data_IF_096405357906
#
_entry.id   IF_096405357906
#
_cell.length_a   1.000
_cell.length_b   1.000
_cell.length_c   1.000
_cell.angle_alpha   90.00
_cell.angle_beta   90.00
_cell.angle_gamma   90.00
#
_symmetry.space_group_name_H-M   'P 1'
#
loop_
_entity.id
_entity.type
_entity.pdbx_description
1 polymer ?
#
# COMPACT_ATOMS: atom_id res chain seq x y z
N UNK A 1 -16.86 -82.28 14.72
CA UNK A 1 -17.92 -82.98 14.63
C UNK A 1 -17.90 -84.19 15.61
N UNK A 2 -19.20 -83.97 16.57
CA UNK A 2 -19.50 -84.79 17.44
C UNK A 2 -20.49 -86.15 16.37
N UNK A 3 -19.29 -87.46 16.88
CA UNK A 3 -20.04 -88.75 16.06
C UNK A 3 -21.07 -88.76 17.41
N UNK A 4 -22.32 -88.69 16.73
CA UNK A 4 -23.98 -88.62 17.27
C UNK A 4 -23.81 -90.77 17.60
N UNK A 5 -23.05 -90.41 19.10
CA UNK A 5 -23.67 -92.32 19.34
C UNK A 5 -25.01 -92.48 19.70
N UNK A 6 -25.94 -91.86 18.79
CA UNK A 6 -27.39 -92.51 18.13
C UNK A 6 -27.52 -93.72 17.93
N UNK A 7 -28.15 -94.43 18.61
CA UNK A 7 -27.80 -96.10 18.79
C UNK A 7 -28.95 -96.32 17.55
N UNK A 8 -28.83 -97.12 16.59
CA UNK A 8 -29.91 -97.48 15.52
C UNK A 8 -31.34 -97.70 16.21
N UNK A 9 -31.82 -97.42 15.84
CA UNK A 9 -33.62 -97.92 16.55
C UNK A 9 -33.87 -98.90 15.52
N UNK A 10 -33.68 -98.94 14.62
CA UNK A 10 -34.59 -99.25 13.22
C UNK A 10 -34.10 -100.85 13.05
N UNK A 11 -34.85 -101.83 13.09
CA UNK A 11 -34.25 -102.98 12.45
C UNK A 11 -33.60 -103.24 11.21
N UNK A 12 -34.06 -102.80 10.29
CA UNK A 12 -33.81 -102.40 8.70
C UNK A 12 -32.46 -101.80 8.49
N UNK A 13 -31.95 -101.06 9.08
CA UNK A 13 -31.49 -100.28 9.40
C UNK A 13 -29.87 -100.75 10.22
N UNK A 14 -30.06 -101.76 11.43
CA UNK A 14 -29.54 -102.54 12.01
C UNK A 14 -28.72 -103.65 11.29
N UNK A 15 -29.74 -104.45 9.94
CA UNK A 15 -29.73 -105.08 8.88
C UNK A 15 -28.70 -104.88 8.05
N UNK A 16 -28.70 -103.34 7.32
CA UNK A 16 -27.95 -103.31 6.57
C UNK A 16 -26.54 -102.73 6.96
N UNK A 17 -26.74 -102.14 7.98
CA UNK A 17 -25.18 -102.13 9.37
C UNK A 17 -24.20 -103.33 9.46
N UNK A 18 -25.25 -104.74 9.83
CA UNK A 18 -24.31 -106.29 9.74
C UNK A 18 -23.73 -106.48 8.91
N UNK A 19 -24.60 -106.49 7.21
CA UNK A 19 -24.13 -106.80 6.46
C UNK A 19 -23.26 -105.99 5.35
N UNK A 20 -22.87 -104.51 6.07
CA UNK A 20 -22.02 -103.56 5.37
C UNK A 20 -20.31 -104.30 6.49
N UNK A 21 -20.94 -104.50 7.74
CA UNK A 21 -20.02 -105.17 8.58
C UNK A 21 -19.21 -106.11 8.20
N UNK A 22 -20.21 -107.50 7.74
CA UNK A 22 -19.78 -108.83 7.18
C UNK A 22 -19.08 -108.69 6.14
N UNK A 23 -19.23 -107.33 5.00
CA UNK A 23 -18.69 -107.48 3.80
C UNK A 23 -17.42 -106.66 3.54
N UNK A 24 -17.33 -105.79 4.71
CA UNK A 24 -16.17 -105.43 5.02
C UNK A 24 -15.18 -106.06 5.67
N UNK A 25 -15.39 -107.11 6.78
CA UNK A 25 -14.94 -108.02 7.00
C UNK A 25 -14.62 -109.51 6.13
N UNK A 26 -15.13 -109.44 5.57
CA UNK A 26 -14.99 -110.41 4.15
C UNK A 26 -13.81 -110.02 3.42
N UNK A 27 -14.11 -108.77 2.91
CA UNK A 27 -12.84 -107.93 2.36
C UNK A 27 -12.01 -107.64 2.58
N UNK A 28 -11.62 -107.67 3.63
CA UNK A 28 -10.36 -107.36 4.91
C UNK A 28 -9.59 -109.07 4.70
N UNK A 29 -10.61 -109.86 5.27
CA UNK A 29 -9.74 -111.06 4.91
C UNK A 29 -9.00 -111.63 3.68
N UNK A 30 -9.55 -111.31 2.23
CA UNK A 30 -9.44 -111.27 0.83
C UNK A 30 -8.61 -110.55 0.75
N UNK A 31 -8.25 -109.49 1.19
CA UNK A 31 -7.47 -108.80 0.78
C UNK A 31 -5.58 -109.23 1.64
N UNK A 32 -5.92 -109.94 2.06
CA UNK A 32 -4.57 -110.82 2.12
C UNK A 32 -4.14 -111.93 1.55
N UNK A 33 -5.10 -112.75 0.41
CA UNK A 33 -4.65 -113.53 -0.63
C UNK A 33 -4.07 -112.56 -1.69
N UNK A 34 -2.95 -113.03 -2.18
CA UNK A 34 -1.90 -112.97 -3.28
C UNK A 34 -2.61 -112.78 -4.60
N UNK A 35 -3.12 -111.99 -5.32
CA UNK A 35 -4.17 -112.28 -6.68
C UNK A 35 -2.92 -112.63 -7.35
N UNK A 36 -3.53 -114.04 -8.35
CA UNK A 36 -3.20 -114.53 -9.92
C UNK A 36 -1.61 -114.99 -9.53
N UNK A 37 -1.04 -114.92 -7.90
CA UNK A 37 0.58 -115.42 -7.81
C UNK A 37 0.69 -116.07 -6.34
N UNK A 38 1.53 -116.94 -6.23
CA UNK A 38 1.74 -117.44 -5.03
C UNK A 38 2.72 -116.72 -4.68
N UNK A 39 2.37 -116.22 -3.06
CA UNK A 39 3.40 -115.75 -1.91
C UNK A 39 4.51 -115.75 -2.08
N UNK A 40 5.66 -115.31 -1.80
CA UNK A 40 7.07 -115.44 -1.61
C UNK A 40 7.33 -116.22 -0.51
N UNK A 41 8.23 -117.45 -0.46
CA UNK A 41 8.15 -118.03 0.37
C UNK A 41 7.10 -119.12 0.34
N UNK A 42 5.90 -119.58 -0.53
CA UNK A 42 5.52 -120.39 -0.85
C UNK A 42 5.50 -122.08 -0.07
N UNK A 43 6.65 -122.30 -0.85
CA UNK A 43 6.96 -123.87 -0.42
C UNK A 43 6.87 -123.97 1.56
N UNK A 44 7.39 -122.65 2.19
CA UNK A 44 7.79 -122.96 3.60
C UNK A 44 6.07 -122.17 4.39
N UNK A 45 5.85 -121.91 3.48
CA UNK A 45 3.87 -121.61 3.56
C UNK A 45 3.45 -122.91 3.93
N UNK A 46 3.57 -123.70 2.94
CA UNK A 46 2.78 -125.16 2.73
C UNK A 46 3.07 -125.76 4.08
N UNK A 47 4.90 -126.03 4.51
CA UNK A 47 5.01 -126.72 5.32
C UNK A 47 4.30 -126.38 6.75
N UNK A 48 4.01 -124.80 6.84
CA UNK A 48 3.60 -124.46 8.65
C UNK A 48 2.51 -124.40 8.56
N UNK A 49 1.18 -124.22 7.01
CA UNK A 49 0.06 -124.25 7.32
C UNK A 49 -0.60 -125.34 6.81
N UNK A 50 0.03 -126.61 6.09
CA UNK A 50 -0.47 -128.03 5.89
C UNK A 50 -0.61 -127.96 4.50
N UNK A 51 -0.85 -129.01 3.47
CA UNK A 51 -0.99 -129.63 2.04
C UNK A 51 -2.65 -129.12 1.92
N UNK A 52 -3.83 -129.27 2.83
CA UNK A 52 -4.92 -129.00 2.54
C UNK A 52 -5.36 -127.46 1.69
N UNK A 53 -4.75 -126.53 2.69
CA UNK A 53 -4.92 -124.65 2.55
C UNK A 53 -3.86 -124.96 1.81
N UNK A 54 -2.79 -125.08 1.16
CA UNK A 54 -2.31 -124.67 -0.03
C UNK A 54 -2.70 -125.63 -1.22
N UNK A 55 -3.36 -126.55 -0.97
CA UNK A 55 -4.42 -127.10 -2.42
C UNK A 55 -6.05 -125.96 -2.83
N UNK A 56 -6.36 -125.88 -1.26
CA UNK A 56 -7.58 -124.65 -1.52
C UNK A 56 -6.95 -123.41 -1.86
N UNK A 57 -5.66 -122.94 -2.03
CA UNK A 57 -5.01 -121.73 -2.37
C UNK A 57 -4.77 -121.58 -4.06
N UNK A 58 -4.25 -123.04 -4.45
CA UNK A 58 -3.53 -123.06 -5.11
C UNK A 58 -4.81 -123.44 -6.60
N UNK A 59 -6.10 -123.52 -6.04
CA UNK A 59 -7.54 -124.01 -6.74
C UNK A 59 -8.08 -122.73 -6.90
N UNK A 60 -7.87 -122.18 -6.00
CA UNK A 60 -8.33 -120.51 -6.18
C UNK A 60 -7.72 -119.67 -7.16
N UNK A 61 -6.10 -119.74 -6.87
CA UNK A 61 -5.01 -118.97 -7.82
C UNK A 61 -5.58 -119.48 -9.06
N UNK A 62 -5.70 -120.78 -9.47
CA UNK A 62 -6.05 -121.58 -10.70
C UNK A 62 -7.68 -120.86 -11.50
N UNK A 63 -7.95 -120.73 -10.51
CA UNK A 63 -9.99 -119.89 -11.13
C UNK A 63 -9.47 -118.99 -11.38
N UNK A 64 -8.57 -117.89 -10.37
CA UNK A 64 -8.72 -116.52 -10.72
C UNK A 64 -7.99 -116.24 -11.85
N UNK A 65 -6.47 -117.19 -12.40
CA UNK A 65 -5.74 -117.15 -13.31
C UNK A 65 -6.53 -117.56 -14.98
N UNK A 66 -7.69 -118.47 -15.07
CA UNK A 66 -8.41 -118.84 -15.92
C UNK A 66 -9.57 -117.81 -16.14
N UNK A 67 -10.22 -117.03 -14.90
CA UNK A 67 -11.11 -116.45 -15.09
C UNK A 67 -10.86 -114.84 -15.69
N UNK A 68 -9.01 -114.54 -15.63
CA UNK A 68 -8.78 -113.49 -15.92
C UNK A 68 -8.68 -114.22 -17.72
N UNK A 69 -8.40 -115.21 -18.04
CA UNK A 69 -8.31 -115.41 -19.63
C UNK A 69 -9.40 -115.18 -20.31
N UNK A 70 -10.30 -115.71 -19.71
CA UNK A 70 -11.93 -116.07 -20.29
C UNK A 70 -12.38 -114.51 -20.26
N UNK A 71 -12.06 -113.70 -19.20
CA UNK A 71 -12.65 -112.51 -19.10
C UNK A 71 -12.26 -111.27 -19.96
N UNK A 72 -10.94 -111.58 -20.46
CA UNK A 72 -10.07 -110.33 -21.16
C UNK A 72 -10.32 -110.94 -23.08
N UNK A 73 -10.60 -109.93 -23.51
CA UNK A 73 -11.30 -109.97 -25.32
C UNK A 73 -9.84 -110.90 -26.07
N UNK A 74 -10.02 -111.49 -26.84
CA UNK A 74 -9.54 -112.22 -28.07
C UNK A 74 -8.18 -111.60 -28.08
N UNK A 75 -8.35 -110.36 -28.33
CA UNK A 75 -6.87 -109.82 -28.92
C UNK A 75 -5.51 -109.42 -28.35
N UNK A 76 -6.05 -109.21 -26.80
CA UNK A 76 -5.08 -108.93 -25.94
C UNK A 76 -4.99 -110.04 -24.93
N UNK A 77 -5.34 -111.44 -25.65
CA UNK A 77 -5.11 -112.69 -24.54
C UNK A 77 -3.38 -113.13 -24.94
N UNK A 78 -2.90 -113.27 -25.81
CA UNK A 78 -1.56 -113.11 -25.80
C UNK A 78 -0.48 -112.56 -25.24
N UNK A 79 -1.51 -111.32 -24.21
CA UNK A 79 -0.20 -110.58 -23.66
C UNK A 79 -0.34 -110.68 -22.20
N UNK A 80 -1.91 -111.92 -21.55
CA UNK A 80 -2.20 -111.93 -20.52
C UNK A 80 -1.73 -113.22 -20.39
N UNK A 81 -0.82 -113.71 -20.90
CA UNK A 81 0.20 -114.83 -20.55
C UNK A 81 -0.78 -116.24 -20.76
N UNK A 82 -2.00 -116.24 -21.95
CA UNK A 82 -2.59 -117.50 -22.11
C UNK A 82 -1.58 -118.43 -22.71
N UNK A 83 -1.61 -119.81 -22.36
CA UNK A 83 -0.65 -120.65 -22.91
C UNK A 83 -1.73 -122.09 -23.79
N UNK A 84 -2.19 -121.88 -25.26
CA UNK A 84 -3.09 -121.91 -25.99
C UNK A 84 -3.69 -123.50 -25.69
N UNK A 85 -2.64 -124.49 -25.13
CA UNK A 85 -2.85 -125.55 -24.89
C UNK A 85 -4.32 -126.09 -23.70
N UNK A 86 -4.39 -125.36 -23.35
CA UNK A 86 -5.66 -125.81 -22.42
C UNK A 86 -7.23 -124.92 -22.60
N UNK A 87 -7.75 -126.57 -22.76
CA UNK A 87 -9.16 -126.22 -22.89
C UNK A 87 -10.17 -125.60 -21.35
N UNK A 88 -10.64 -124.20 -21.77
CA UNK A 88 -11.11 -123.44 -21.07
C UNK A 88 -12.28 -123.45 -20.63
N UNK A 89 -13.10 -124.17 -19.48
CA UNK A 89 -14.14 -123.89 -18.93
C UNK A 89 -15.33 -122.86 -19.71
N UNK A 90 -16.55 -122.82 -19.46
CA UNK A 90 -17.39 -121.77 -20.01
C UNK A 90 -17.61 -120.43 -18.59
N UNK A 91 -17.92 -119.32 -19.01
CA UNK A 91 -17.71 -118.55 -18.41
C UNK A 91 -18.51 -118.37 -17.00
N UNK A 92 -19.68 -118.90 -17.20
CA UNK A 92 -20.63 -118.91 -16.29
C UNK A 92 -20.31 -120.45 -14.85
N UNK A 93 -19.71 -120.98 -15.83
CA UNK A 93 -19.00 -122.55 -14.80
C UNK A 93 -18.18 -121.77 -14.24
N UNK A 94 -17.42 -121.37 -14.40
CA UNK A 94 -16.50 -120.36 -14.17
C UNK A 94 -16.34 -119.44 -12.91
N UNK A 95 -17.13 -118.85 -13.27
CA UNK A 95 -17.63 -117.73 -12.32
C UNK A 95 -18.12 -117.82 -11.20
N UNK A 96 -19.05 -119.53 -11.47
CA UNK A 96 -19.42 -119.94 -10.25
C UNK A 96 -18.71 -120.89 -9.23
N UNK A 97 -17.51 -121.42 -9.98
CA UNK A 97 -16.88 -122.38 -9.00
C UNK A 97 -15.44 -121.13 -8.22
N UNK A 98 -15.13 -120.23 -9.20
CA UNK A 98 -14.45 -119.14 -8.83
C UNK A 98 -15.21 -118.55 -7.69
N UNK A 99 -17.09 -118.22 -7.45
CA UNK A 99 -17.14 -117.90 -6.56
C UNK A 99 -17.62 -118.77 -4.94
N UNK A 100 -17.47 -120.12 -5.59
CA UNK A 100 -17.60 -120.98 -4.65
C UNK A 100 -16.16 -121.37 -3.89
N UNK A 101 -15.23 -121.59 -4.68
CA UNK A 101 -13.85 -121.21 -4.31
C UNK A 101 -13.30 -119.69 -3.18
N UNK A 102 -13.88 -118.64 -3.53
CA UNK A 102 -13.02 -117.37 -2.96
C UNK A 102 -14.75 -117.87 -1.75
N UNK A 103 -15.29 -118.36 -1.40
CA UNK A 103 -16.30 -118.51 -0.46
C UNK A 103 -15.58 -120.11 0.53
N UNK A 104 -14.90 -120.51 0.30
CA UNK A 104 -14.51 -121.41 1.04
C UNK A 104 -13.17 -121.20 1.35
N UNK A 105 -12.00 -120.11 0.48
CA UNK A 105 -11.03 -119.32 0.91
C UNK A 105 -11.58 -118.41 2.33
N UNK A 106 -12.73 -117.87 2.20
CA UNK A 106 -13.35 -117.14 2.88
C UNK A 106 -13.51 -117.35 4.31
N UNK A 107 -14.11 -119.03 3.99
CA UNK A 107 -14.53 -119.60 5.45
C UNK A 107 -13.40 -120.19 6.20
N UNK A 108 -12.18 -121.08 5.63
CA UNK A 108 -11.12 -121.26 5.96
C UNK A 108 -9.86 -119.97 6.36
N UNK A 109 -10.37 -118.97 6.12
CA UNK A 109 -9.28 -117.55 6.43
C UNK A 109 -10.28 -117.41 8.12
N UNK A 110 -11.30 -117.39 8.00
CA UNK A 110 -12.22 -116.99 9.21
C UNK A 110 -11.96 -118.00 10.47
N UNK A 111 -12.36 -119.45 9.71
CA UNK A 111 -12.36 -120.31 11.01
C UNK A 111 -11.01 -120.48 11.67
N UNK A 112 -9.64 -120.48 10.43
CA UNK A 112 -7.99 -120.38 10.90
C UNK A 112 -7.60 -118.93 11.07
N UNK A 113 -7.41 -118.14 11.86
CA UNK A 113 -6.83 -116.69 11.42
C UNK A 113 -5.67 -117.24 11.92
N UNK A 114 -5.35 -118.57 12.08
CA UNK A 114 -2.92 -118.40 11.62
C UNK A 114 -2.53 -118.36 10.28
N UNK A 115 -3.91 -119.01 9.22
CA UNK A 115 -3.44 -118.83 8.20
C UNK A 115 -3.28 -117.45 7.08
N UNK A 116 -4.42 -116.57 7.93
CA UNK A 116 -4.45 -114.91 8.07
C UNK A 116 -3.36 -114.58 8.24
N UNK A 117 -3.01 -114.47 9.21
CA UNK A 117 -1.73 -114.03 9.92
C UNK A 117 -0.53 -114.11 9.07
N UNK A 118 -0.39 -115.91 8.60
CA UNK A 118 0.96 -116.26 8.12
C UNK A 118 0.67 -115.27 6.49
N UNK A 119 -0.27 -115.13 6.13
CA UNK A 119 -0.41 -114.38 4.80
C UNK A 119 -0.09 -112.91 4.87
N UNK A 120 -0.54 -112.59 5.59
CA UNK A 120 -0.21 -111.03 6.43
C UNK A 120 1.22 -110.82 5.87
N UNK A 121 1.98 -112.28 6.65
CA UNK A 121 3.63 -112.34 7.20
C UNK A 121 4.31 -112.60 5.53
N UNK A 122 3.61 -113.47 5.23
CA UNK A 122 4.48 -114.04 4.20
C UNK A 122 4.18 -112.90 2.40
N UNK A 123 3.09 -112.45 2.65
CA UNK A 123 2.50 -111.35 1.64
C UNK A 123 3.62 -109.87 1.54
N UNK A 124 4.63 -110.04 1.27
CA UNK A 124 5.72 -108.65 1.42
C UNK A 124 5.21 -107.38 0.61
N UNK A 125 4.10 -107.38 0.14
CA UNK A 125 4.01 -106.25 -0.43
C UNK A 125 2.80 -105.29 -0.03
N UNK A 126 1.77 -106.65 1.01
CA UNK A 126 0.12 -106.15 1.71
C UNK A 126 -0.49 -106.39 0.46
N UNK A 127 -2.04 -106.04 0.80
CA UNK A 127 -2.97 -105.53 -0.44
C UNK A 127 -2.50 -104.93 -1.30
N UNK A 128 -3.25 -105.09 -2.89
CA UNK A 128 -3.13 -104.01 -3.59
C UNK A 128 -3.25 -102.45 -3.34
N UNK A 129 -2.53 -100.99 -3.80
CA UNK A 129 -2.65 -100.28 -3.86
C UNK A 129 -4.01 -99.88 -4.13
N UNK A 130 -4.92 -100.79 -5.13
CA UNK A 130 -6.45 -100.36 -5.38
C UNK A 130 -6.78 -101.26 -4.06
N UNK A 131 -6.86 -102.29 -3.86
CA UNK A 131 -7.75 -102.55 -2.60
C UNK A 131 -7.67 -102.34 -1.32
N UNK A 132 -6.68 -101.38 -1.02
CA UNK A 132 -6.82 -100.17 0.57
C UNK A 132 -7.58 -99.48 -0.11
N UNK A 133 -7.47 -98.73 -1.04
CA UNK A 133 -8.43 -97.56 -1.40
C UNK A 133 -10.16 -98.04 -1.18
N UNK A 134 -10.53 -99.40 -1.56
CA UNK A 134 -11.29 -99.80 -1.89
C UNK A 134 -11.96 -100.27 -0.39
N UNK A 135 -11.20 -101.03 0.44
CA UNK A 135 -11.53 -100.51 1.98
C UNK A 135 -11.73 -99.68 2.56
N UNK A 136 -10.82 -98.76 2.13
CA UNK A 136 -11.00 -97.01 3.05
C UNK A 136 -12.05 -96.77 2.57
N UNK A 137 -12.52 -96.71 1.48
CA UNK A 137 -13.93 -95.65 0.70
C UNK A 137 -14.91 -96.43 1.39
N UNK A 138 -14.76 -97.67 1.44
CA UNK A 138 -15.86 -98.90 2.10
C UNK A 138 -16.15 -98.99 3.62
N UNK A 139 -15.00 -98.73 4.15
CA UNK A 139 -15.10 -98.07 5.72
C UNK A 139 -16.13 -96.59 5.32
N UNK A 140 -15.21 -95.58 4.67
CA UNK A 140 -15.77 -94.45 4.78
C UNK A 140 -17.66 -94.42 4.46
N UNK A 141 -18.09 -95.08 3.36
CA UNK A 141 -19.38 -95.36 3.14
C UNK A 141 -20.23 -95.98 3.83
N UNK A 142 -19.99 -97.49 4.87
CA UNK A 142 -20.30 -98.00 5.86
C UNK A 142 -20.25 -96.75 7.08
N UNK A 143 -19.49 -95.58 6.96
CA UNK A 143 -19.96 -94.47 8.25
C UNK A 143 -20.29 -93.75 8.11
N UNK A 144 -20.66 -93.03 6.62
CA UNK A 144 -22.12 -92.31 5.80
C UNK A 144 -23.04 -92.76 6.23
N UNK A 145 -23.04 -94.49 5.81
CA UNK A 145 -24.31 -94.92 5.79
C UNK A 145 -24.96 -95.03 7.45
N UNK A 146 -23.88 -95.17 8.19
CA UNK A 146 -24.71 -95.26 9.45
C UNK A 146 -24.98 -93.64 10.28
N UNK A 147 -24.32 -93.02 9.84
CA UNK A 147 -24.42 -91.77 10.24
C UNK A 147 -26.25 -91.01 9.36
N UNK A 148 -26.15 -91.64 8.58
CA UNK A 148 -27.45 -91.23 7.89
C UNK A 148 -28.74 -92.00 8.34
N UNK A 149 -28.03 -93.11 8.84
CA UNK A 149 -29.48 -94.06 9.10
C UNK A 149 -29.80 -93.94 11.02
N UNK A 150 -28.96 -93.37 11.50
CA UNK A 150 -28.81 -92.49 13.04
C UNK A 150 -29.39 -91.24 12.94
N UNK A 151 -29.65 -90.73 11.99
CA UNK A 151 -29.92 -88.91 12.28
C UNK A 151 -31.67 -89.39 12.03
N UNK A 152 -32.28 -88.44 12.75
CA UNK A 152 -33.79 -88.41 12.71
C UNK A 152 -34.39 -87.62 11.74
N UNK A 153 -35.61 -87.64 11.39
CA UNK A 153 -36.15 -86.50 10.41
C UNK A 153 -36.67 -85.49 11.03
N UNK A 154 -36.65 -85.38 11.86
CA UNK A 154 -36.36 -84.15 12.82
C UNK A 154 -34.77 -83.26 12.98
N UNK A 155 -34.10 -84.14 13.24
CA UNK A 155 -32.76 -83.66 13.30
C UNK A 155 -32.28 -83.28 11.73
N UNK A 156 -32.51 -83.50 10.52
CA UNK A 156 -32.41 -83.21 9.14
C UNK A 156 -32.70 -81.97 8.89
N UNK A 157 -33.98 -82.09 9.22
CA UNK A 157 -35.02 -80.80 9.22
C UNK A 157 -34.71 -79.25 9.97
N UNK A 158 -34.27 -80.01 11.51
CA UNK A 158 -33.22 -78.51 12.20
C UNK A 158 -32.35 -78.01 11.30
N UNK A 159 -31.07 -79.15 10.74
CA UNK A 159 -29.76 -78.70 10.13
C UNK A 159 -30.52 -78.13 8.78
N UNK A 160 -32.03 -78.26 8.32
CA UNK A 160 -32.18 -77.83 6.69
C UNK A 160 -32.38 -76.40 6.87
N UNK A 161 -33.19 -76.57 8.17
CA UNK A 161 -33.81 -74.82 8.47
C UNK A 161 -32.67 -74.10 9.22
N UNK A 162 -31.51 -74.45 9.84
CA UNK A 162 -30.62 -73.89 10.08
C UNK A 162 -29.64 -73.52 9.26
N UNK A 163 -29.42 -74.21 8.28
CA UNK A 163 -28.52 -73.83 7.21
C UNK A 163 -28.85 -72.97 6.11
N UNK A 164 -30.62 -72.51 6.42
CA UNK A 164 -31.09 -72.24 5.51
C UNK A 164 -31.40 -70.64 6.42
N UNK A 165 -31.20 -70.48 7.59
CA UNK A 165 -31.51 -69.35 8.47
C UNK A 165 -29.78 -68.40 8.13
N UNK A 166 -28.71 -69.39 8.53
CA UNK A 166 -27.75 -68.86 8.38
C UNK A 166 -27.15 -68.77 7.22
N UNK A 167 -27.29 -69.29 5.53
CA UNK A 167 -27.75 -68.72 4.77
C UNK A 167 -28.27 -67.22 4.50
N UNK A 168 -28.89 -66.94 4.62
CA UNK A 168 -30.13 -65.95 4.80
C UNK A 168 -29.67 -64.64 5.35
N UNK A 169 -28.70 -65.22 6.70
CA UNK A 169 -28.30 -64.07 7.33
C UNK A 169 -26.84 -63.31 6.61
N UNK A 170 -25.89 -64.66 5.92
CA UNK A 170 -24.72 -64.50 5.13
C UNK A 170 -24.91 -63.71 4.34
N UNK A 171 -26.15 -63.76 3.28
CA UNK A 171 -26.65 -62.95 2.54
C UNK A 171 -27.10 -61.48 2.45
N UNK A 172 -27.87 -61.21 3.28
CA UNK A 172 -28.18 -59.92 4.17
C UNK A 172 -26.93 -59.36 4.45
N UNK A 173 -25.85 -59.96 5.31
CA UNK A 173 -24.39 -59.13 5.89
C UNK A 173 -23.80 -58.89 4.50
N UNK A 174 -23.74 -59.56 3.05
CA UNK A 174 -23.16 -59.25 2.42
C UNK A 174 -23.69 -58.34 1.68
N UNK A 175 -24.80 -58.68 1.49
CA UNK A 175 -25.74 -57.12 1.02
C UNK A 175 -25.29 -56.02 1.47
N UNK A 176 -25.25 -55.41 2.71
CA UNK A 176 -25.16 -54.59 3.84
C UNK A 176 -23.60 -54.69 3.43
N UNK A 177 -22.86 -55.33 3.51
CA UNK A 177 -20.97 -54.89 3.29
C UNK A 177 -21.16 -54.50 1.75
N UNK A 178 -21.71 -55.07 0.66
CA UNK A 178 -21.76 -53.95 -0.56
C UNK A 178 -22.21 -52.86 -0.67
N UNK A 179 -23.56 -52.83 0.36
CA UNK A 179 -23.69 -51.19 0.28
C UNK A 179 -22.75 -50.84 0.85
N UNK A 180 -22.51 -50.66 2.14
CA UNK A 180 -21.21 -50.11 2.85
C UNK A 180 -20.14 -49.50 1.91
N UNK A 181 -19.76 -50.38 1.31
CA UNK A 181 -18.56 -50.33 0.69
C UNK A 181 -19.08 -49.24 -0.44
N UNK A 182 -19.89 -49.14 -1.19
CA UNK A 182 -20.65 -48.43 -2.24
C UNK A 182 -20.62 -47.10 -1.38
N UNK A 183 -20.98 -47.04 -0.19
CA UNK A 183 -21.22 -45.62 0.55
C UNK A 183 -19.86 -45.12 0.82
N UNK A 184 -18.52 -45.83 1.04
CA UNK A 184 -17.58 -45.55 1.37
C UNK A 184 -16.55 -44.79 0.19
N UNK A 185 -16.56 -45.73 -1.10
CA UNK A 185 -16.76 -45.35 -2.32
C UNK A 185 -17.06 -43.90 -2.46
N UNK A 186 -18.72 -43.80 -2.75
CA UNK A 186 -18.82 -42.70 -2.72
C UNK A 186 -18.28 -41.40 -1.83
N UNK A 187 -18.36 -41.68 -0.88
CA UNK A 187 -17.61 -40.39 0.10
C UNK A 187 -16.32 -40.16 0.15
N UNK A 188 -16.01 -41.06 -0.05
CA UNK A 188 -14.22 -41.10 -0.63
C UNK A 188 -14.20 -39.96 -1.94
N UNK A 189 -14.68 -40.24 -2.97
CA UNK A 189 -15.08 -39.42 -4.37
C UNK A 189 -15.42 -37.81 -3.72
N UNK A 190 -16.76 -37.77 -3.04
CA UNK A 190 -16.99 -36.71 -2.81
C UNK A 190 -15.85 -35.87 -2.41
N UNK A 191 -15.29 -36.61 -1.24
CA UNK A 191 -14.43 -35.31 -0.69
C UNK A 191 -13.41 -35.39 -1.56
N UNK A 192 -12.98 -36.13 -2.09
CA UNK A 192 -11.44 -35.77 -3.20
C UNK A 192 -12.00 -34.86 -4.25
N UNK A 193 -13.38 -34.54 -4.78
CA UNK A 193 -13.74 -33.44 -5.28
C UNK A 193 -13.40 -32.28 -4.03
N UNK A 194 -14.48 -32.17 -2.97
CA UNK A 194 -14.15 -31.25 -2.13
C UNK A 194 -12.98 -30.88 -1.78
N UNK A 195 -12.08 -31.39 -1.36
CA UNK A 195 -10.73 -31.30 -1.48
C UNK A 195 -9.72 -30.34 -2.45
N UNK A 196 -10.44 -31.38 -3.66
CA UNK A 196 -9.68 -30.83 -4.90
C UNK A 196 -9.78 -28.99 -5.49
N UNK A 197 -11.32 -28.53 -4.98
CA UNK A 197 -12.10 -27.24 -5.37
C UNK A 197 -11.21 -26.61 -4.56
N UNK A 198 -11.19 -27.12 -2.80
CA UNK A 198 -10.91 -26.01 -2.10
C UNK A 198 -9.24 -25.99 -2.26
N UNK A 199 -8.79 -26.87 -2.70
CA UNK A 199 -7.14 -26.66 -3.34
C UNK A 199 -6.84 -25.33 -4.48
N UNK A 200 -7.56 -25.47 -5.88
CA UNK A 200 -8.25 -24.77 -6.02
C UNK A 200 -8.34 -23.11 -5.61
N UNK A 201 -9.12 -22.78 -5.06
CA UNK A 201 -9.30 -22.06 -4.16
C UNK A 201 -8.32 -21.24 -3.26
N UNK A 202 -7.72 -22.04 -2.40
CA UNK A 202 -6.55 -22.07 -1.89
C UNK A 202 -5.30 -21.45 -3.16
N UNK A 203 -5.57 -22.02 -3.94
CA UNK A 203 -4.14 -21.42 -5.36
C UNK A 203 -4.79 -20.21 -5.47
N UNK A 204 -5.66 -19.89 -5.89
CA UNK A 204 -6.58 -18.50 -6.25
C UNK A 204 -5.83 -17.25 -5.34
N UNK A 205 -6.35 -17.73 -4.11
CA UNK A 205 -6.26 -16.70 -3.11
C UNK A 205 -4.38 -16.50 -2.86
N UNK A 206 -3.87 -17.48 -3.08
CA UNK A 206 -2.62 -17.43 -2.72
C UNK A 206 -1.96 -16.43 -4.42
N UNK A 207 -2.47 -16.89 -4.97
CA UNK A 207 -1.86 -15.84 -6.08
C UNK A 207 -2.61 -14.59 -6.09
N UNK A 208 -3.76 -14.27 -5.76
CA UNK A 208 -4.01 -13.04 -5.36
C UNK A 208 -3.64 -12.13 -4.61
N UNK A 209 -2.96 -13.30 -3.25
CA UNK A 209 -2.49 -12.44 -2.70
C UNK A 209 -1.35 -12.07 -2.43
N UNK A 210 -0.30 -12.66 -3.74
CA UNK A 210 1.21 -12.20 -4.04
C UNK A 210 1.04 -10.92 -5.71
N UNK A 211 -0.37 -11.06 -6.04
CA UNK A 211 -0.12 -10.03 -7.01
C UNK A 211 -1.00 -8.48 -5.56
N UNK A 212 -1.82 -8.77 -4.81
CA UNK A 212 -1.65 -7.79 -4.09
C UNK A 212 -0.34 -6.86 -3.28
N UNK A 213 0.42 -8.29 -2.76
CA UNK A 213 1.63 -7.38 -2.04
C UNK A 213 2.46 -6.81 -3.11
N UNK A 214 2.59 -7.26 -4.33
CA UNK A 214 3.54 -7.10 -5.14
C UNK A 214 3.06 -5.77 -6.08
N UNK A 215 1.57 -5.43 -5.67
CA UNK A 215 1.52 -4.08 -6.57
C UNK A 215 1.12 -3.12 -5.19
N UNK A 216 1.28 -3.01 -4.20
CA UNK A 216 1.26 -2.55 -3.27
C UNK A 216 3.00 -1.79 -3.05
N UNK A 217 3.52 -3.23 -2.95
CA UNK A 217 5.26 -2.86 -3.06
C UNK A 217 5.52 -1.97 -4.04
N UNK A 218 4.99 -1.91 -5.36
CA UNK A 218 5.27 -1.08 -6.22
C UNK A 218 5.02 0.26 -5.94
N UNK A 219 3.89 -0.22 -5.85
CA UNK A 219 2.99 1.65 -5.56
C UNK A 219 3.28 2.55 -4.18
N UNK A 220 3.80 1.63 -3.32
CA UNK A 220 4.62 2.56 -2.48
C UNK A 220 6.42 2.72 -2.86
N UNK A 221 6.90 1.78 -3.16
CA UNK A 221 7.77 2.61 -4.13
C UNK A 221 7.86 3.53 -5.26
N UNK A 222 6.55 3.68 -5.54
CA UNK A 222 6.67 4.66 -6.28
C UNK A 222 6.29 6.09 -5.62
N UNK A 223 5.22 5.96 -5.31
CA UNK A 223 4.57 7.33 -4.11
C UNK A 223 5.65 7.62 -2.79
N UNK A 224 6.96 6.80 -3.11
CA UNK A 224 7.96 6.72 -1.90
C UNK A 224 9.19 8.41 -2.97
N UNK A 225 8.96 7.62 -4.36
CA UNK A 225 10.04 8.10 -5.33
C UNK A 225 9.55 9.36 -5.65
N UNK A 226 7.95 9.53 -5.99
CA UNK A 226 7.12 10.36 -6.11
C UNK A 226 7.41 11.73 -5.13
N UNK A 227 7.15 11.59 -3.79
CA UNK A 227 7.17 12.20 -2.75
C UNK A 227 8.81 12.60 -2.41
N UNK A 228 9.59 12.02 -2.45
CA UNK A 228 11.09 12.76 -2.37
C UNK A 228 11.70 13.40 -3.92
N UNK A 229 11.12 13.23 -4.96
CA UNK A 229 11.74 14.37 -6.13
C UNK A 229 10.96 15.41 -6.08
N UNK A 230 9.34 15.22 -5.68
CA UNK A 230 9.02 16.35 -5.11
C UNK A 230 9.55 17.51 -3.85
N UNK A 231 9.77 16.55 -2.86
CA UNK A 231 10.57 17.30 -1.65
C UNK A 231 11.59 17.98 -2.09
N UNK A 232 12.54 17.46 -2.83
CA UNK A 232 13.70 17.96 -3.94
C UNK A 232 13.75 18.94 -4.68
N UNK A 233 12.56 18.67 -5.06
CA UNK A 233 11.86 19.93 -5.80
C UNK A 233 11.54 21.05 -5.41
N UNK A 234 10.89 20.99 -4.58
CA UNK A 234 10.45 22.29 -3.17
C UNK A 234 11.87 23.21 -2.61
N UNK A 235 12.62 21.66 -1.89
CA UNK A 235 13.88 22.38 -0.83
C UNK A 235 14.70 23.36 -2.10
N UNK A 236 14.89 22.76 -3.58
CA UNK A 236 15.47 23.26 -4.07
C UNK A 236 14.99 24.88 -4.65
N UNK A 237 13.81 24.75 -5.05
CA UNK A 237 13.03 26.13 -5.21
C UNK A 237 13.08 26.98 -4.29
N UNK A 238 12.98 26.54 -3.00
CA UNK A 238 13.21 27.14 -1.81
C UNK A 238 14.33 27.74 -1.68
N UNK A 239 15.56 27.07 -1.67
CA UNK A 239 16.81 27.73 -1.53
C UNK A 239 17.16 28.57 -2.58
N UNK A 240 16.71 28.53 -3.23
CA UNK A 240 17.15 29.43 -4.42
C UNK A 240 16.28 30.99 -4.75
N UNK A 241 15.41 31.01 -3.67
CA UNK A 241 14.17 31.59 -3.50
C UNK A 241 14.77 32.51 -2.52
N UNK A 242 15.40 31.33 -1.35
CA UNK A 242 16.14 32.10 0.09
C UNK A 242 16.93 33.25 -0.80
N UNK A 243 18.01 32.52 -1.69
CA UNK A 243 19.08 32.93 -2.29
C UNK A 243 19.09 34.29 -2.52
N UNK A 244 18.24 34.48 -3.48
CA UNK A 244 17.34 35.49 -4.54
C UNK A 244 17.24 36.66 -3.60
N UNK A 245 16.56 36.16 -2.34
CA UNK A 245 16.07 37.77 -1.30
C UNK A 245 17.54 37.54 -0.36
N UNK A 246 18.42 36.94 -0.07
CA UNK A 246 19.40 37.23 0.79
C UNK A 246 20.38 38.30 -0.34
N UNK A 247 20.18 38.27 -1.93
CA UNK A 247 21.09 38.63 -2.39
C UNK A 247 20.68 40.17 -2.79
N UNK A 248 19.26 39.85 -2.57
CA UNK A 248 18.43 41.70 -3.01
C UNK A 248 18.81 42.30 -1.01
N UNK A 249 18.89 41.92 -0.13
CA UNK A 249 18.95 42.09 1.22
C UNK A 249 20.31 42.76 1.44
N UNK A 250 21.27 42.17 0.61
CA UNK A 250 22.81 42.55 1.04
C UNK A 250 22.50 43.85 -0.22
N UNK A 251 22.29 44.02 -1.42
CA UNK A 251 22.23 44.59 -2.08
C UNK A 251 21.66 46.03 -1.93
N UNK A 252 20.15 45.93 -1.25
CA UNK A 252 19.57 46.82 -0.44
C UNK A 252 20.21 47.82 0.63
N UNK A 253 20.92 46.56 1.49
CA UNK A 253 21.68 47.01 2.56
C UNK A 253 23.27 48.19 2.22
N UNK A 254 23.53 47.78 1.03
CA UNK A 254 24.88 48.75 0.58
C UNK A 254 23.89 49.97 -0.22
N UNK A 255 22.89 49.63 -0.53
CA UNK A 255 22.38 50.73 -1.30
C UNK A 255 22.30 52.27 -0.42
N UNK A 256 21.71 51.41 1.00
CA UNK A 256 21.24 52.35 1.69
C UNK A 256 22.79 52.73 2.64
N UNK A 257 23.40 52.22 2.71
CA UNK A 257 24.75 52.57 3.49
C UNK A 257 25.01 53.75 2.45
N UNK A 258 25.39 53.36 1.23
CA UNK A 258 25.63 54.69 0.01
C UNK A 258 25.27 55.94 0.23
N UNK A 259 23.58 55.72 0.29
CA UNK A 259 22.54 57.21 0.38
C UNK A 259 23.02 57.46 1.34
N UNK A 260 22.91 56.81 2.58
CA UNK A 260 23.64 57.35 4.17
C UNK A 260 24.73 58.26 3.86
N UNK A 261 25.85 57.62 3.53
CA UNK A 261 27.30 58.47 3.04
C UNK A 261 26.61 59.72 2.31
N UNK A 262 26.75 59.38 1.20
CA UNK A 262 26.12 60.55 0.19
C UNK A 262 25.09 62.03 1.13
N UNK A 263 23.96 61.47 1.41
CA UNK A 263 23.21 62.39 2.03
C UNK A 263 24.28 63.28 3.16
N UNK A 264 25.16 62.64 4.12
CA UNK A 264 25.65 63.04 5.20
C UNK A 264 26.93 63.58 4.87
N UNK A 265 27.66 63.52 3.34
CA UNK A 265 28.64 64.47 2.91
C UNK A 265 27.82 65.59 1.93
N UNK A 266 26.53 65.26 1.79
CA UNK A 266 25.86 66.47 1.10
C UNK A 266 25.60 67.38 2.40
N UNK A 267 24.94 67.22 3.44
CA UNK A 267 24.22 67.62 4.60
C UNK A 267 25.77 68.57 5.05
N UNK A 268 26.94 67.98 5.50
CA UNK A 268 28.14 68.40 5.78
C UNK A 268 28.53 69.44 4.53
N UNK A 269 28.53 69.03 3.31
CA UNK A 269 28.90 70.29 2.26
C UNK A 269 27.79 71.89 2.76
N UNK A 270 26.74 71.47 2.86
CA UNK A 270 25.53 72.75 3.13
C UNK A 270 25.98 73.24 4.27
N UNK A 271 26.36 72.53 5.49
CA UNK A 271 26.52 72.92 6.58
C UNK A 271 28.08 74.13 6.51
N UNK A 272 28.85 73.42 5.78
CA UNK A 272 30.12 74.42 5.86
C UNK A 272 29.82 75.37 4.61
N UNK A 273 29.35 75.09 3.68
CA UNK A 273 28.76 76.29 3.20
C UNK A 273 27.70 77.36 4.12
N UNK A 274 27.43 77.21 4.76
CA UNK A 274 26.12 77.88 5.81
C UNK A 274 27.09 79.23 6.76
N UNK A 275 27.89 78.10 6.95
CA UNK A 275 29.04 78.58 8.48
C UNK A 275 29.88 79.54 7.35
N UNK A 276 30.25 79.48 5.69
CA UNK A 276 30.94 80.27 5.50
C UNK A 276 30.02 81.60 5.05
N UNK A 277 29.09 80.87 4.60
CA UNK A 277 28.29 82.31 4.37
C UNK A 277 28.03 83.50 5.93
N UNK A 278 27.47 82.60 6.84
CA UNK A 278 26.97 83.48 7.86
C UNK A 278 28.66 84.43 8.20
N UNK A 279 30.01 83.55 8.08
CA UNK A 279 31.06 84.36 8.23
C UNK A 279 31.15 85.38 7.55
N UNK A 280 30.71 85.49 6.48
CA UNK A 280 30.99 86.55 5.12
C UNK A 280 29.83 87.42 5.73
N UNK A 281 28.95 87.32 5.91
CA UNK A 281 27.76 87.93 6.57
C UNK A 281 27.88 88.48 7.88
N UNK A 282 28.95 88.20 8.42
CA UNK A 282 29.41 88.79 9.77
C UNK A 282 30.35 89.61 9.46
N UNK A 283 31.39 89.18 8.42
CA UNK A 283 32.18 90.17 7.97
C UNK A 283 31.78 91.39 7.49
N UNK A 284 30.99 91.47 6.30
CA UNK A 284 30.11 92.75 5.96
C UNK A 284 29.48 93.51 7.45
N UNK A 285 29.28 93.09 8.17
CA UNK A 285 28.27 93.59 9.24
C UNK A 285 29.21 94.34 10.22
N UNK A 286 30.28 93.59 10.25
CA UNK A 286 31.80 94.30 11.29
C UNK A 286 32.31 95.72 10.75
N UNK A 287 32.28 95.67 8.72
CA UNK A 287 32.60 96.12 8.01
C UNK A 287 31.81 97.32 8.33
N UNK A 288 30.74 97.22 7.83
CA UNK A 288 29.63 98.37 7.78
C UNK A 288 29.67 99.19 9.12
N UNK A 289 29.89 98.26 10.65
CA UNK A 289 29.38 98.60 12.28
C UNK A 289 30.47 99.26 12.05
N UNK A 290 32.13 99.38 11.80
CA UNK A 290 33.14 100.05 11.81
C UNK A 290 33.08 101.25 10.92
N UNK A 291 32.74 101.63 9.67
CA UNK A 291 32.50 102.32 8.55
C UNK A 291 31.37 103.27 9.24
N UNK A 292 30.36 102.86 10.02
CA UNK A 292 29.41 103.88 10.30
C UNK A 292 29.96 104.23 11.73
N UNK A 293 30.60 103.59 12.66
CA UNK A 293 31.43 104.19 13.86
C UNK A 293 32.43 105.22 13.45
N UNK A 294 32.80 104.94 12.55
CA UNK A 294 33.53 106.07 11.87
C UNK A 294 33.02 107.54 11.25
N UNK A 295 32.18 107.34 10.37
CA UNK A 295 31.19 108.18 9.86
C UNK A 295 30.30 109.31 11.29
N UNK A 296 29.88 108.27 12.09
CA UNK A 296 29.58 108.83 13.76
C UNK A 296 30.25 109.54 14.21
N UNK A 297 31.64 109.35 14.36
CA UNK A 297 33.44 110.19 14.93
C UNK A 297 33.65 111.54 13.84
N UNK A 298 33.11 111.29 12.73
CA UNK A 298 33.79 112.23 11.59
C UNK A 298 32.28 113.62 12.07
N UNK A 299 30.90 112.86 12.13
CA UNK A 299 29.81 113.53 12.25
C UNK A 299 29.85 114.41 13.74
N UNK A 300 30.51 113.41 14.75
CA UNK A 300 30.61 114.17 16.05
C UNK A 300 31.82 115.44 16.00
N UNK A 301 32.58 115.49 15.26
CA UNK A 301 34.62 116.33 15.06
C UNK A 301 33.31 117.42 14.13
N UNK A 302 32.98 117.10 13.16
CA UNK A 302 31.83 118.41 12.64
C UNK A 302 30.90 119.14 13.38
N UNK A 303 30.28 118.11 13.76
CA UNK A 303 28.75 118.95 14.73
C UNK A 303 30.01 119.89 15.64
N UNK A 304 31.11 119.50 16.34
CA UNK A 304 31.77 120.11 17.47
C UNK A 304 32.28 121.20 16.37
N UNK A 305 32.73 121.28 15.57
CA UNK A 305 33.23 122.77 15.04
C UNK A 305 32.51 123.42 14.62
N UNK A 306 30.96 123.08 13.97
CA UNK A 306 30.54 123.73 13.39
C UNK A 306 29.66 124.42 14.90
N UNK A 307 29.14 123.57 16.26
CA UNK A 307 29.04 124.50 17.49
C UNK A 307 29.94 125.43 17.57
N UNK A 308 30.86 125.25 17.66
CA UNK A 308 32.16 126.70 17.61
C UNK A 308 32.42 127.58 16.66
N UNK A 309 32.19 127.39 15.59
CA UNK A 309 31.46 128.31 14.50
C UNK A 309 30.55 129.29 14.72
N UNK A 310 29.65 128.34 15.23
CA UNK A 310 28.18 129.26 15.28
C UNK A 310 28.55 130.01 16.35
N UNK A 311 28.76 129.64 17.53
CA UNK A 311 29.48 130.34 18.90
C UNK A 311 30.09 131.98 18.36
N UNK A 312 30.91 131.74 17.01
CA UNK A 312 31.76 132.96 17.25
C UNK A 312 30.87 133.66 15.87
N UNK A 313 30.22 132.86 15.14
CA UNK A 313 29.02 133.75 14.46
C UNK A 313 28.50 134.47 15.43
N UNK A 314 27.86 133.99 16.38
CA UNK A 314 26.97 134.90 17.01
C UNK A 314 27.15 135.76 17.74
N UNK A 315 29.04 135.07 18.49
CA UNK A 315 29.47 136.74 18.71
C UNK A 315 29.69 137.80 17.73
N UNK A 316 30.09 137.38 16.26
CA UNK A 316 30.19 138.12 15.80
C UNK A 316 28.87 139.20 15.17
N UNK A 317 27.66 138.50 15.36
CA UNK A 317 26.31 139.00 14.85
C UNK A 317 26.05 140.03 16.25
N UNK A 318 26.37 139.70 17.27
CA UNK A 318 26.23 140.78 18.58
C UNK A 318 27.01 141.69 18.27
N UNK A 319 28.48 141.76 17.83
CA UNK A 319 29.20 142.53 17.73
C UNK A 319 28.81 143.67 16.63
N UNK A 320 28.28 143.08 15.24
CA UNK A 320 27.55 144.27 14.27
C UNK A 320 26.27 144.84 14.80
N UNK A 321 25.78 144.19 15.10
CA UNK A 321 24.58 144.37 16.00
C UNK A 321 24.17 145.61 16.46
N UNK A 322 25.51 145.75 17.89
CA UNK A 322 26.04 146.99 18.61
C UNK A 322 26.26 148.06 17.32
N UNK A 323 27.09 147.92 16.60
CA UNK A 323 27.51 148.85 15.53
C UNK A 323 26.97 149.41 15.16
N UNK A 324 26.13 148.43 14.65
CA UNK A 324 24.43 148.90 13.85
C UNK A 324 23.51 150.05 14.56
N UNK A 325 23.51 149.36 15.69
CA UNK A 325 22.58 150.08 16.68
C UNK A 325 22.76 151.84 17.21
N UNK A 326 24.18 151.81 17.10
CA UNK A 326 24.89 152.92 17.35
C UNK A 326 25.11 153.72 16.19
N UNK A 327 25.35 153.23 15.12
CA UNK A 327 25.20 154.17 14.03
C UNK A 327 23.62 154.68 13.59
N UNK A 328 22.52 153.70 13.88
CA UNK A 328 21.21 154.62 13.56
C UNK A 328 20.73 155.33 14.99
N UNK A 329 21.35 155.54 16.26
CA UNK A 329 21.43 155.90 16.88
C UNK A 329 21.98 157.66 16.32
N UNK A 330 23.29 157.58 15.89
CA UNK A 330 23.87 158.63 15.08
C UNK A 330 23.04 159.35 14.37
N UNK A 331 22.44 158.71 13.07
CA UNK A 331 21.92 158.92 12.14
C UNK A 331 20.41 159.85 12.14
N UNK A 332 19.54 159.26 13.69
CA UNK A 332 18.55 159.73 14.13
C UNK A 332 18.70 161.10 14.99
N UNK A 333 19.75 161.68 15.39
CA UNK A 333 20.15 162.68 15.89
C UNK A 333 20.42 163.57 14.82
N UNK A 334 21.00 163.32 13.86
CA UNK A 334 20.98 164.32 12.74
C UNK A 334 19.77 164.62 12.43
N UNK A 335 18.82 163.76 11.97
CA UNK A 335 17.63 164.06 11.28
C UNK A 335 16.48 165.17 12.06
N UNK A 336 16.53 165.10 13.67
CA UNK A 336 16.14 165.96 14.46
C UNK A 336 16.61 167.48 13.96
N UNK A 337 18.15 167.42 14.07
CA UNK A 337 18.40 168.78 13.76
C UNK A 337 17.97 169.28 12.89
N UNK A 338 17.96 168.94 11.85
CA UNK A 338 17.86 169.13 10.12
C UNK A 338 15.85 169.70 10.37
N UNK A 339 14.97 168.84 10.58
CA UNK A 339 13.52 169.21 10.62
C UNK A 339 13.18 170.88 11.28
N UNK A 340 14.14 170.83 12.20
CA UNK A 340 14.20 171.98 13.22
C UNK A 340 14.16 173.16 12.24
N UNK A 341 15.04 173.10 11.26
CA UNK A 341 16.11 174.42 10.53
C UNK A 341 14.99 174.78 9.28
N UNK A 342 14.12 173.66 8.91
CA UNK A 342 13.61 173.66 7.70
C UNK A 342 12.18 174.67 8.10
N UNK A 343 11.55 174.73 9.38
CA UNK A 343 10.26 174.81 10.12
C UNK A 343 10.48 176.78 10.26
N UNK A 344 11.00 176.79 10.50
CA UNK A 344 11.96 178.73 10.65
C UNK A 344 12.06 179.34 9.50
N UNK A 345 12.77 178.42 8.22
CA UNK A 345 12.92 179.56 6.86
C UNK A 345 11.48 179.57 6.56
N UNK A 346 10.48 178.84 6.88
CA UNK A 346 9.15 178.82 5.83
C UNK A 346 8.45 179.84 6.31
N UNK A 347 8.54 180.19 7.61
CA UNK A 347 7.35 181.42 8.05
C UNK A 347 7.51 182.61 7.96
N UNK A 348 9.13 182.93 7.91
CA UNK A 348 9.54 184.08 7.05
C UNK A 348 9.48 184.77 5.77
N UNK A 349 8.99 183.50 4.59
CA UNK A 349 8.81 183.51 3.66
C UNK A 349 7.78 183.98 3.36
N UNK A 350 7.03 183.74 3.82
CA UNK A 350 5.21 184.03 3.91
C UNK A 350 4.60 185.59 4.27
N UNK A 351 5.40 186.00 4.96
CA UNK A 351 4.89 187.11 5.39
C UNK A 351 5.42 188.00 4.56
N UNK A 352 6.58 187.86 4.04
CA UNK A 352 7.41 189.09 2.87
C UNK A 352 6.04 189.05 1.13
N UNK A 353 5.89 187.39 1.01
CA UNK A 353 4.65 187.57 -0.35
C UNK A 353 3.75 188.26 -0.27
N UNK A 354 2.97 188.87 1.11
CA UNK A 354 1.82 189.76 1.61
C UNK A 354 1.98 191.23 1.01
N UNK A 355 2.92 191.71 0.78
CA UNK A 355 3.43 192.93 1.16
C UNK A 355 3.32 193.27 -0.39
N UNK A 356 3.56 192.44 -1.17
CA UNK A 356 4.12 192.92 -2.90
C UNK A 356 3.03 192.93 -3.75
N UNK A 357 1.99 191.85 -2.97
CA UNK A 357 0.32 191.49 -4.44
C UNK A 357 -0.15 193.16 -3.50
N UNK A 358 -0.43 193.59 -2.87
CA UNK A 358 -1.31 194.71 -2.84
C UNK A 358 -0.51 196.50 -3.75
N UNK A 359 0.84 196.40 -3.87
CA UNK A 359 1.41 197.32 -4.58
C UNK A 359 1.02 197.16 -6.34
N UNK A 360 0.57 196.07 -6.10
CA UNK A 360 0.68 195.13 -8.22
C UNK A 360 -1.11 195.84 -8.64
N UNK A 361 -1.85 195.80 -8.09
CA UNK A 361 -3.17 196.08 -7.99
C UNK A 361 -3.63 197.52 -8.52
N UNK A 362 -3.15 198.11 -8.00
CA UNK A 362 -3.57 200.07 -8.22
C UNK A 362 -3.00 200.50 -9.94
N UNK A 363 -1.57 200.02 -9.94
CA UNK A 363 -1.30 200.96 -11.06
C UNK A 363 -1.96 200.18 -12.74
N UNK A 364 -2.54 199.54 -12.63
CA UNK A 364 -3.02 198.33 -13.92
C UNK A 364 -4.25 198.95 -14.53
N UNK A 365 -5.29 199.67 -13.55
CA UNK A 365 -6.45 199.92 -13.98
C UNK A 365 -6.81 201.64 -14.66
N UNK A 366 -5.34 201.96 -14.60
CA UNK A 366 -5.10 203.23 -15.64
C UNK A 366 -5.18 203.13 -17.09
N UNK A 367 -4.31 202.18 -17.29
CA UNK A 367 -3.38 201.97 -18.45
C UNK A 367 -4.73 201.97 -19.97
N UNK A 368 -5.53 201.04 -19.73
CA UNK A 368 -6.37 199.45 -20.65
C UNK A 368 -8.17 200.60 -20.77
N UNK A 369 -8.17 202.12 -20.55
CA UNK A 369 -9.14 202.78 -20.93
C UNK A 369 -9.11 203.55 -22.71
N UNK A 370 -7.83 203.70 -22.65
CA UNK A 370 -7.36 204.35 -24.12
C UNK A 370 -6.77 203.64 -24.99
N UNK A 371 -6.78 202.39 -25.78
CA UNK A 371 -6.40 201.58 -26.97
C UNK A 371 -7.72 201.06 -27.71
N UNK A 372 -8.98 201.14 -27.03
CA UNK A 372 -10.05 200.36 -27.57
C UNK A 372 -10.94 201.21 -28.62
N UNK A 373 -10.76 202.46 -28.75
CA UNK A 373 -12.17 203.33 -28.90
C UNK A 373 -11.65 203.98 -30.93
N UNK A 374 -10.30 203.18 -31.35
CA UNK A 374 -10.49 204.00 -32.60
C UNK A 374 -9.80 203.19 -33.56
N UNK A 375 -10.89 202.54 -34.51
CA UNK A 375 -11.18 202.54 -36.11
C UNK A 375 -12.17 201.73 -36.74
N UNK A 376 -13.28 202.45 -36.99
CA UNK A 376 -14.43 202.26 -37.73
C UNK A 376 -15.32 203.23 -37.97
N UNK A 377 -15.00 204.20 -38.12
CA UNK A 377 -15.91 205.16 -38.22
C UNK A 377 -15.03 206.52 -38.58
N UNK A 378 -15.22 207.75 -39.42
CA UNK A 378 -14.77 208.80 -39.72
C UNK A 378 -15.34 210.06 -38.99
N UNK A 379 -14.26 211.43 -38.77
CA UNK A 379 -14.57 212.09 -38.93
C UNK A 379 -13.58 213.03 -38.29
N UNK A 380 -12.15 213.47 -39.47
CA UNK A 380 -11.80 215.04 -38.78
C UNK A 380 -10.88 215.22 -37.76
N UNK A 381 -9.49 215.39 -38.00
CA UNK A 381 -8.46 216.57 -38.02
C UNK A 381 -8.05 216.97 -37.36
N UNK A 382 -6.38 216.71 -37.30
CA UNK A 382 -5.51 217.62 -36.81
C UNK A 382 -4.77 217.51 -35.68
N UNK A 383 -3.46 217.74 -35.68
CA UNK A 383 -2.60 218.00 -36.38
C UNK A 383 -1.07 218.22 -35.53
N UNK A 384 0.02 217.77 -35.74
CA UNK A 384 1.67 217.98 -35.38
C UNK A 384 2.05 217.93 -33.67
N UNK A 385 3.11 218.12 -33.62
CA UNK A 385 3.98 218.62 -32.70
C UNK A 385 5.30 217.48 -31.60
N UNK A 386 6.11 217.02 -32.20
CA UNK A 386 7.65 217.31 -32.24
C UNK A 386 8.23 217.88 -30.91
N UNK A 387 9.38 216.28 -30.79
CA UNK A 387 10.72 216.88 -29.74
C UNK A 387 10.12 217.29 -28.41
#
# INVERSE_FOLDING_TARGET
MAQSNAKLTNVEAQRIMAILEETLSKLQLLSHVPPLRRPEGYDEFVDEVGAEVAQVLDEQLLLEQQYKWVSTPAHEQADAGYDGEQALPDFETLDDELRHSTRVVCRMLREAPAISERLMQTGAEGPSAAMRRYLSTFAELKSQTYAKLSTSVEEEKSKEDWFLEISAKEEKASQQLRQLQKEIKAEKADRERDVSQREETIKKLRDELENIKSATIAEEKQLEAESKASEDADNAAFTDKENSLQSELTRLIEELKTKRKENKESEEGLRKKKVKFESEVQACIDKYDKEMEEKDKEISALKLIYDEEKKELTRLEEYFSKLMAEREVALAQERKKAEQRAREQAQMATLSKAATMVQKLWRGKEGRNELAKKKAAGAKKGKKGKK
#
